data_IF_801757865598
#
_entry.id   IF_801757865598
#
_cell.length_a   1.000
_cell.length_b   1.000
_cell.length_c   1.000
_cell.angle_alpha   90.00
_cell.angle_beta   90.00
_cell.angle_gamma   90.00
#
_symmetry.space_group_name_H-M   'P 1'
#
loop_
_entity.id
_entity.type
_entity.pdbx_description
1 polymer ?
#
# COMPACT_ATOMS: atom_id res chain seq x y z
N UNK A 1 -2.81 38.61 54.72
CA UNK A 1 -3.87 38.16 53.71
C UNK A 1 -2.69 37.65 52.52
N UNK A 2 -3.00 36.56 51.91
CA UNK A 2 -2.29 35.95 50.66
C UNK A 2 -1.14 36.09 50.57
N UNK A 3 -0.60 34.57 51.00
CA UNK A 3 0.42 33.79 50.28
C UNK A 3 -0.20 32.55 49.94
N UNK A 4 -0.82 31.75 50.37
CA UNK A 4 -1.64 30.34 49.89
C UNK A 4 -1.91 30.71 48.50
N UNK A 5 -2.37 31.68 47.47
CA UNK A 5 -3.39 31.35 46.67
C UNK A 5 -2.53 32.04 45.16
N UNK A 6 -0.81 31.98 45.34
CA UNK A 6 -0.27 32.19 44.25
C UNK A 6 0.32 30.37 43.77
N UNK A 7 0.21 29.82 44.67
CA UNK A 7 0.96 28.35 44.38
C UNK A 7 -0.13 27.62 43.08
N UNK A 8 -1.52 27.84 43.62
CA UNK A 8 -2.12 27.12 42.55
C UNK A 8 -2.20 27.52 41.34
N UNK A 9 -2.22 28.42 40.93
CA UNK A 9 -2.34 29.24 39.41
C UNK A 9 -1.07 28.84 38.33
N UNK A 10 0.20 28.70 39.32
CA UNK A 10 1.01 27.76 38.57
C UNK A 10 1.02 26.93 38.22
N UNK A 11 0.27 25.49 39.18
CA UNK A 11 0.22 24.65 39.02
C UNK A 11 -0.63 23.79 37.78
N UNK A 12 -2.12 24.82 37.53
CA UNK A 12 -2.98 24.93 36.79
C UNK A 12 -2.56 25.17 35.34
N UNK A 13 -1.95 26.38 35.15
CA UNK A 13 -1.31 26.55 34.18
C UNK A 13 -0.53 25.47 32.86
N UNK A 14 0.35 25.29 33.90
CA UNK A 14 1.15 24.02 33.52
C UNK A 14 0.39 23.11 32.85
N UNK A 15 -0.33 22.33 33.46
CA UNK A 15 -1.26 21.43 33.37
C UNK A 15 -2.61 21.78 31.67
N UNK A 16 -2.87 22.77 32.05
CA UNK A 16 -3.33 23.75 30.47
C UNK A 16 -2.36 23.39 29.20
N UNK A 17 -1.09 23.26 29.20
CA UNK A 17 -0.40 23.95 28.46
C UNK A 17 0.08 22.24 28.11
N UNK A 18 0.23 21.58 28.52
CA UNK A 18 0.54 19.99 28.37
C UNK A 18 -0.33 19.05 27.19
N UNK A 19 -2.47 19.80 27.47
CA UNK A 19 -2.86 19.00 26.84
C UNK A 19 -3.13 19.21 25.33
N UNK A 20 -2.78 20.41 25.18
CA UNK A 20 -2.71 20.29 23.55
C UNK A 20 -1.56 20.16 22.96
N UNK A 21 -0.17 20.11 23.58
CA UNK A 21 0.80 19.46 22.80
C UNK A 21 0.77 17.51 22.58
N UNK A 22 0.03 17.00 23.61
CA UNK A 22 -0.23 16.02 23.73
C UNK A 22 -1.45 15.83 22.47
N UNK A 23 -2.31 16.16 22.33
CA UNK A 23 -3.14 16.13 20.92
C UNK A 23 -2.56 16.79 19.90
N UNK A 24 -1.69 17.92 20.03
CA UNK A 24 -0.81 17.96 18.73
C UNK A 24 0.24 16.59 17.96
N UNK A 25 0.32 16.23 18.87
CA UNK A 25 1.24 14.55 18.72
C UNK A 25 0.30 13.60 18.09
N UNK A 26 -0.39 13.48 18.89
CA UNK A 26 -1.52 12.54 18.26
C UNK A 26 -2.41 12.89 16.98
N UNK A 27 -2.50 13.95 16.72
CA UNK A 27 -2.75 14.26 15.41
C UNK A 27 -2.08 14.17 14.44
N UNK A 28 -1.01 14.42 14.51
CA UNK A 28 0.81 14.13 13.63
C UNK A 28 0.76 12.70 13.58
N UNK A 29 0.79 11.85 14.71
CA UNK A 29 0.63 10.69 14.65
C UNK A 29 0.08 9.57 13.84
N UNK A 30 -1.44 10.32 13.81
CA UNK A 30 -2.87 9.79 12.73
C UNK A 30 -2.70 10.12 11.43
N UNK A 31 -2.36 11.40 10.91
CA UNK A 31 -1.63 11.30 9.63
C UNK A 31 -0.53 10.58 8.67
N UNK A 32 0.37 9.96 9.31
CA UNK A 32 1.51 9.03 9.47
C UNK A 32 1.21 7.59 8.82
N UNK A 33 -0.45 7.74 9.51
CA UNK A 33 -0.97 5.62 9.08
C UNK A 33 -2.22 6.45 8.30
N UNK A 34 -2.59 7.26 7.86
CA UNK A 34 -3.40 7.32 6.76
C UNK A 34 -2.98 7.27 5.13
N UNK A 35 -1.93 6.94 4.81
CA UNK A 35 -1.58 6.59 3.49
C UNK A 35 -2.78 5.27 2.83
N UNK A 36 -3.36 5.74 1.83
CA UNK A 36 -4.52 4.74 1.32
C UNK A 36 -3.41 3.96 0.83
N UNK A 37 -3.47 2.21 1.35
CA UNK A 37 -2.50 1.58 0.35
C UNK A 37 -3.37 1.28 -0.79
N UNK A 38 -3.75 1.66 -1.79
CA UNK A 38 -4.23 1.78 -3.13
C UNK A 38 -3.10 1.77 -4.06
N UNK A 39 -1.70 1.02 -4.05
CA UNK A 39 -0.82 0.50 -4.88
C UNK A 39 -1.42 -0.47 -6.09
N UNK A 40 -2.23 -0.37 -7.11
CA UNK A 40 -2.57 -0.94 -7.78
C UNK A 40 -1.65 -0.53 -8.93
N UNK A 41 -1.09 -2.20 -9.28
CA UNK A 41 0.14 -2.10 -10.26
C UNK A 41 -0.47 -1.60 -11.28
N UNK A 42 0.13 -0.65 -12.46
CA UNK A 42 -0.04 -0.20 -13.56
C UNK A 42 0.01 -1.59 -14.72
N UNK A 43 -0.88 -1.41 -15.74
CA UNK A 43 -0.57 -2.53 -16.87
C UNK A 43 0.70 -2.28 -17.31
N UNK A 44 0.94 -3.53 -17.39
CA UNK A 44 2.67 -3.72 -17.92
C UNK A 44 2.98 -5.61 -17.02
N UNK A 45 4.34 -5.75 -17.34
CA UNK A 45 5.06 -7.22 -16.83
C UNK A 45 5.82 -6.38 -16.15
N UNK A 46 5.72 -7.22 -14.36
CA UNK A 46 6.94 -6.56 -13.88
C UNK A 46 7.75 -7.86 -13.35
N UNK A 47 9.01 -7.97 -12.88
CA UNK A 47 9.85 -8.70 -11.98
C UNK A 47 9.45 -8.37 -10.80
N UNK A 48 9.72 -10.08 -10.07
CA UNK A 48 10.10 -10.14 -9.02
C UNK A 48 11.20 -10.38 -8.45
N UNK A 49 12.17 -9.24 -7.36
CA UNK A 49 13.18 -9.71 -6.96
C UNK A 49 13.99 -9.92 -5.58
N UNK A 50 14.06 -11.16 -5.41
CA UNK A 50 14.58 -11.41 -4.02
C UNK A 50 16.30 -11.55 -3.95
N UNK A 51 16.82 -10.75 -3.27
CA UNK A 51 18.55 -10.71 -3.06
C UNK A 51 19.33 -10.48 -4.58
N UNK A 52 18.75 -9.84 -5.39
CA UNK A 52 19.07 -9.22 -6.92
C UNK A 52 18.47 -10.16 -7.61
N UNK A 53 18.18 -11.31 -7.41
CA UNK A 53 17.47 -12.51 -8.09
C UNK A 53 16.06 -12.28 -8.74
N UNK A 54 16.17 -12.32 -10.11
CA UNK A 54 14.25 -12.66 -10.31
C UNK A 54 14.46 -14.22 -10.05
N UNK A 55 13.42 -13.66 -9.19
CA UNK A 55 12.26 -15.13 -8.71
C UNK A 55 10.95 -15.21 -9.42
N UNK A 56 10.41 -14.19 -10.08
CA UNK A 56 9.21 -14.70 -10.50
C UNK A 56 8.75 -13.30 -11.36
N UNK A 57 7.72 -13.75 -12.11
CA UNK A 57 7.06 -12.22 -12.86
C UNK A 57 5.64 -12.17 -12.57
N UNK A 58 5.21 -10.85 -12.70
CA UNK A 58 3.81 -10.59 -12.62
C UNK A 58 3.52 -9.95 -14.09
N UNK A 59 1.95 -10.39 -14.60
CA UNK A 59 1.46 -9.92 -15.66
C UNK A 59 0.19 -8.74 -15.25
N UNK A 60 0.16 -8.07 -15.80
CA UNK A 60 -0.87 -7.21 -15.49
C UNK A 60 -1.64 -7.05 -16.69
N UNK A 61 -2.78 -7.46 -17.21
CA UNK A 61 -3.60 -7.50 -18.67
C UNK A 61 -3.99 -5.89 -18.47
N UNK A 62 -3.84 -4.89 -19.90
CA UNK A 62 -5.08 -3.71 -19.56
C UNK A 62 -6.71 -4.09 -19.73
N UNK A 63 -6.82 -3.09 -18.68
CA UNK A 63 -8.25 -3.33 -18.15
C UNK A 63 -9.21 -2.19 -19.12
N UNK A 64 -10.58 -1.84 -19.16
CA UNK A 64 -10.64 -1.04 -19.51
C UNK A 64 -10.85 0.34 -18.30
N UNK A 65 -11.20 1.59 -18.85
CA UNK A 65 -11.04 2.56 -17.93
C UNK A 65 -13.15 2.65 -16.85
N UNK A 66 -13.59 1.62 -17.25
CA UNK A 66 -14.83 1.21 -16.52
C UNK A 66 -14.66 -0.14 -15.90
N UNK A 67 -13.54 -1.00 -15.78
CA UNK A 67 -13.47 -1.94 -15.08
C UNK A 67 -13.21 -1.54 -13.45
N UNK A 68 -14.43 -2.39 -12.96
CA UNK A 68 -14.76 -2.85 -11.48
C UNK A 68 -13.47 -3.31 -10.78
N UNK A 69 -12.85 -4.62 -11.78
CA UNK A 69 -11.85 -5.57 -11.46
C UNK A 69 -10.83 -5.39 -12.30
N UNK A 70 -9.75 -5.64 -10.91
CA UNK A 70 -8.14 -5.36 -11.58
C UNK A 70 -7.92 -7.14 -11.39
N UNK A 71 -6.44 -7.76 -12.21
CA UNK A 71 -6.62 -8.96 -12.16
C UNK A 71 -4.99 -9.20 -12.45
N UNK A 72 -4.23 -9.57 -11.59
CA UNK A 72 -2.65 -10.01 -11.57
C UNK A 72 -2.49 -11.81 -11.76
N UNK A 73 -1.64 -11.74 -12.71
CA UNK A 73 -1.07 -13.46 -12.94
C UNK A 73 0.53 -13.23 -12.54
N UNK A 74 0.62 -14.18 -11.60
CA UNK A 74 2.17 -14.10 -10.96
C UNK A 74 2.66 -15.38 -11.32
N UNK A 75 3.78 -15.46 -11.62
CA UNK A 75 4.32 -16.44 -11.74
C UNK A 75 5.65 -16.99 -11.36
N UNK A 76 5.57 -17.41 -10.29
CA UNK A 76 6.40 -17.74 -9.24
C UNK A 76 7.69 -18.73 -9.39
N UNK A 77 8.97 -18.63 -9.36
CA UNK A 77 9.82 -19.43 -9.74
C UNK A 77 10.11 -20.25 -9.04
N UNK A 78 10.64 -21.19 -8.79
CA UNK A 78 10.95 -22.69 -7.86
C UNK A 78 11.84 -21.82 -6.52
N UNK A 79 12.96 -21.33 -6.64
CA UNK A 79 13.44 -19.94 -5.83
C UNK A 79 12.80 -19.21 -5.20
N UNK A 80 11.54 -18.46 -5.45
CA UNK A 80 10.84 -17.93 -4.78
C UNK A 80 10.29 -18.14 -3.32
N UNK A 81 10.80 -17.61 -2.76
CA UNK A 81 10.17 -17.82 -1.27
C UNK A 81 9.23 -16.21 -0.51
N UNK A 82 8.44 -17.46 -0.17
CA UNK A 82 7.10 -16.11 0.19
C UNK A 82 7.76 -15.42 1.59
N UNK A 83 7.36 -14.47 1.85
CA UNK A 83 7.88 -13.06 2.32
C UNK A 83 6.99 -13.38 3.55
N UNK A 84 7.74 -13.82 5.19
CA UNK A 84 7.26 -14.64 6.04
C UNK A 84 8.08 -13.55 7.17
N UNK A 85 7.42 -13.54 8.46
CA UNK A 85 8.20 -12.67 9.71
C UNK A 85 8.82 -13.31 9.84
N UNK A 86 8.98 -14.96 9.77
CA UNK A 86 10.41 -15.64 9.83
C UNK A 86 11.60 -15.36 9.54
N UNK A 87 11.55 -14.65 8.18
CA UNK A 87 12.60 -14.45 7.52
C UNK A 87 12.90 -13.04 7.61
N UNK A 88 13.16 -12.09 8.61
CA UNK A 88 12.81 -10.78 8.22
C UNK A 88 14.45 -9.67 7.47
N UNK A 89 15.10 -10.80 6.91
CA UNK A 89 15.95 -10.06 5.80
C UNK A 89 16.27 -10.26 4.76
N UNK A 90 14.48 -10.83 3.87
CA UNK A 90 14.54 -11.05 2.62
C UNK A 90 13.80 -10.07 2.26
N UNK A 91 14.75 -9.27 1.30
CA UNK A 91 13.97 -7.77 0.64
C UNK A 91 13.89 -8.59 -0.37
N UNK A 92 12.37 -8.71 -0.89
CA UNK A 92 11.66 -8.88 -2.37
C UNK A 92 11.15 -7.06 -2.87
N UNK A 93 11.30 -7.23 -4.10
CA UNK A 93 11.68 -5.97 -4.64
C UNK A 93 11.08 -6.28 -5.76
N UNK A 94 9.50 -5.62 -6.40
CA UNK A 94 8.90 -5.54 -7.76
C UNK A 94 9.12 -4.47 -8.50
N UNK A 95 9.44 -4.34 -9.80
CA UNK A 95 10.00 -3.64 -10.55
C UNK A 95 9.62 -3.74 -12.20
N UNK A 96 9.14 -2.57 -12.90
CA UNK A 96 8.12 -2.83 -13.79
C UNK A 96 9.45 -3.13 -15.04
N UNK A 97 8.94 -4.05 -16.17
CA UNK A 97 10.10 -4.41 -17.48
C UNK A 97 9.58 -3.67 -18.22
N UNK A 98 10.27 -3.56 -19.34
CA UNK A 98 10.55 -2.86 -20.44
C UNK A 98 9.10 -3.96 -21.57
N UNK A 99 9.02 -5.02 -21.28
CA UNK A 99 8.34 -6.08 -22.19
C UNK A 99 6.93 -5.71 -21.68
N UNK A 100 6.22 -6.18 -22.76
CA UNK A 100 4.71 -5.57 -23.05
C UNK A 100 4.48 -7.05 -23.85
N UNK A 101 3.18 -7.13 -23.14
CA UNK A 101 2.34 -8.42 -24.12
C UNK A 101 0.51 -7.87 -24.06
N UNK A 102 0.08 -8.43 -25.29
CA UNK A 102 -0.73 -8.05 -25.49
C UNK A 102 -1.93 -8.63 -24.57
N UNK A 103 -2.10 -9.81 -24.44
CA UNK A 103 -2.13 -10.86 -23.71
C UNK A 103 -1.51 -12.22 -22.87
N UNK A 104 -2.43 -12.72 -21.79
CA UNK A 104 -1.50 -13.28 -20.72
C UNK A 104 -1.20 -14.51 -22.11
N UNK A 105 -1.63 -15.05 -22.83
CA UNK A 105 -1.41 -16.35 -24.27
C UNK A 105 0.16 -15.86 -24.12
N UNK A 106 0.17 -14.53 -24.93
CA UNK A 106 1.10 -14.21 -25.32
C UNK A 106 2.21 -14.06 -24.66
N UNK A 107 2.03 -13.57 -23.30
CA UNK A 107 2.95 -13.38 -22.42
C UNK A 107 3.43 -15.18 -21.97
N UNK A 108 2.57 -16.12 -22.37
CA UNK A 108 2.79 -17.27 -21.32
C UNK A 108 3.40 -17.65 -22.91
N UNK A 109 3.84 -17.33 -24.04
CA UNK A 109 4.35 -17.94 -25.22
C UNK A 109 5.55 -16.93 -25.30
N UNK A 110 6.11 -15.45 -24.89
CA UNK A 110 7.21 -15.10 -24.93
C UNK A 110 8.57 -15.64 -24.18
N UNK A 111 7.66 -16.62 -22.88
CA UNK A 111 9.03 -16.86 -21.94
C UNK A 111 8.83 -18.88 -21.62
N UNK A 112 10.15 -19.24 -21.77
CA UNK A 112 9.83 -20.60 -21.08
C UNK A 112 9.86 -20.10 -19.60
N UNK A 113 8.81 -20.76 -19.43
CA UNK A 113 8.58 -20.65 -17.46
C UNK A 113 9.84 -21.95 -16.82
N UNK A 114 10.52 -21.61 -15.78
CA UNK A 114 11.14 -22.79 -15.31
C UNK A 114 10.44 -24.19 -14.84
N UNK A 115 10.58 -24.98 -15.45
CA UNK A 115 9.94 -26.41 -14.61
C UNK A 115 9.51 -26.48 -13.02
N UNK A 116 8.95 -26.08 -12.40
CA UNK A 116 8.30 -26.06 -11.13
C UNK A 116 8.19 -24.60 -10.86
N UNK A 117 7.58 -23.92 -11.87
CA UNK A 117 7.09 -22.67 -11.73
C UNK A 117 5.43 -22.64 -11.36
N UNK A 118 5.14 -22.13 -9.99
CA UNK A 118 3.68 -21.90 -9.88
C UNK A 118 3.22 -20.66 -10.40
N UNK A 119 1.95 -20.93 -10.51
CA UNK A 119 1.47 -19.45 -10.64
C UNK A 119 0.35 -19.33 -10.04
N UNK A 120 -0.25 -18.05 -9.72
CA UNK A 120 -1.14 -17.68 -8.79
C UNK A 120 -1.78 -16.65 -9.61
N UNK A 121 -3.46 -16.29 -9.99
CA UNK A 121 -4.22 -15.31 -9.90
C UNK A 121 -4.52 -14.50 -9.13
N UNK A 122 -4.05 -13.37 -9.10
CA UNK A 122 -5.33 -12.74 -7.80
C UNK A 122 -5.96 -11.22 -7.99
N UNK A 123 -7.20 -11.58 -7.78
CA UNK A 123 -8.72 -10.65 -7.93
C UNK A 123 -8.46 -9.58 -7.26
N UNK A 124 -8.82 -8.46 -7.44
CA UNK A 124 -9.16 -6.72 -6.61
C UNK A 124 -10.25 -6.73 -7.29
N UNK A 125 -11.18 -6.18 -6.07
CA UNK A 125 -12.54 -5.45 -6.96
C UNK A 125 -12.05 -4.11 -6.39
N UNK A 126 -12.26 -3.08 -7.20
CA UNK A 126 -12.23 -1.73 -6.91
C UNK A 126 -12.91 -0.97 -5.91
N UNK A 127 -12.84 -1.02 -4.68
CA UNK A 127 -13.70 -0.62 -3.63
C UNK A 127 -13.80 1.09 -4.05
N UNK A 128 -15.14 1.18 -5.01
CA UNK A 128 -15.54 2.73 -5.10
C UNK A 128 -15.64 3.41 -3.34
N UNK A 129 -14.61 4.35 -3.29
CA UNK A 129 -14.80 5.32 -2.55
C UNK A 129 -15.88 6.34 -3.24
N UNK A 130 -17.17 6.21 -2.46
CA UNK A 130 -17.74 6.91 -3.23
C UNK A 130 -17.55 8.31 -2.24
N UNK A 131 -17.10 9.78 -2.82
CA UNK A 131 -16.97 10.75 -2.01
C UNK A 131 -18.69 11.10 -2.14
N UNK A 132 -19.27 11.11 -1.14
CA UNK A 132 -20.32 11.39 -0.89
C UNK A 132 -19.90 12.73 -0.46
N UNK A 133 -20.11 13.81 -1.67
CA UNK A 133 -20.49 15.34 -1.59
C UNK A 133 -21.33 15.64 -0.46
N UNK A 134 -21.08 16.13 0.54
CA UNK A 134 -21.97 16.44 1.95
C UNK A 134 -22.60 17.55 0.91
N UNK A 135 -23.46 17.51 1.24
CA UNK A 135 -24.65 19.04 0.77
C UNK A 135 -24.64 19.47 1.90
N UNK A 136 -24.07 20.12 2.42
CA UNK A 136 -24.86 21.51 4.04
C UNK A 136 -23.36 22.07 3.97
N UNK A 137 -22.89 22.87 3.39
CA UNK A 137 -22.51 24.13 4.12
C UNK A 137 -22.59 25.35 2.92
N UNK A 138 -23.87 26.38 3.06
CA UNK A 138 -23.73 27.43 2.06
C UNK A 138 -25.53 27.86 2.88
N UNK A 139 -25.08 28.44 4.37
CA UNK A 139 -26.49 28.94 4.80
C UNK A 139 -26.42 30.43 4.28
N UNK A 140 -26.78 31.10 3.90
CA UNK A 140 -27.53 32.89 3.97
C UNK A 140 -28.93 32.73 3.87
#
# INVERSE_FOLDING_TARGET
>A
MSLRNQSLTLKLKRRFLLIPCVLLVCVVLMQIFSAPASAQMERGIMGIFQNGKEVGRIYVPARSAKADRYSEYWFLYPDYIYPSQSLPGLETVIIPLPEKAASLAEFRKTRKFAPGTRSVKVLSQESQINLVDDPDEGGQ
#
